data_IF_949076973109
#
_entry.id   IF_949076973109
#
_cell.length_a   1.000
_cell.length_b   1.000
_cell.length_c   1.000
_cell.angle_alpha   90.00
_cell.angle_beta   90.00
_cell.angle_gamma   90.00
#
_symmetry.space_group_name_H-M   'P 1'
#
loop_
_entity.id
_entity.type
_entity.pdbx_description
1 polymer ?
#
# COMPACT_ATOMS: atom_id res chain seq x y z
N UNK A 1 20.55 -31.05 -8.99
CA UNK A 1 20.33 -30.36 -8.75
C UNK A 1 18.80 -29.51 -8.26
N UNK A 2 18.78 -28.65 -7.46
CA UNK A 2 17.30 -27.86 -7.22
C UNK A 2 17.22 -26.62 -7.91
N UNK A 3 15.73 -26.27 -8.53
CA UNK A 3 15.64 -25.05 -8.89
C UNK A 3 16.03 -23.84 -7.96
N UNK A 4 15.65 -24.11 -6.68
CA UNK A 4 15.47 -23.06 -5.47
C UNK A 4 17.61 -22.88 -5.19
N UNK A 5 18.26 -21.66 -5.39
CA UNK A 5 19.57 -21.31 -5.01
C UNK A 5 19.39 -19.90 -4.29
N UNK A 6 18.57 -18.97 -3.96
CA UNK A 6 18.53 -17.60 -3.25
C UNK A 6 17.34 -18.11 -1.95
N UNK A 7 17.63 -17.35 -1.36
CA UNK A 7 16.82 -17.37 0.18
C UNK A 7 16.62 -16.00 0.53
N UNK A 8 15.93 -15.50 0.46
CA UNK A 8 15.45 -14.01 1.13
C UNK A 8 14.60 -13.80 2.41
N UNK A 9 14.77 -13.18 3.52
CA UNK A 9 14.22 -13.28 4.47
C UNK A 9 13.74 -11.66 4.79
N UNK A 10 12.68 -11.31 5.17
CA UNK A 10 12.07 -9.67 4.97
C UNK A 10 11.32 -10.08 6.40
N UNK A 11 11.47 -8.37 7.23
CA UNK A 11 10.74 -8.41 8.02
C UNK A 11 9.23 -8.30 8.13
N UNK A 12 8.12 -8.60 8.54
CA UNK A 12 6.55 -8.28 8.21
C UNK A 12 5.98 -8.38 9.35
N UNK A 13 6.68 -8.61 10.29
CA UNK A 13 6.27 -9.03 12.08
C UNK A 13 4.36 -8.24 12.03
N UNK A 14 4.24 -7.23 11.85
CA UNK A 14 2.84 -6.96 11.81
C UNK A 14 1.97 -7.08 11.17
N UNK A 15 2.20 -7.93 9.56
CA UNK A 15 1.35 -8.67 8.89
C UNK A 15 0.89 -9.73 9.35
N UNK A 16 2.25 -10.87 9.56
CA UNK A 16 2.37 -11.88 10.04
C UNK A 16 1.13 -11.97 11.74
N UNK A 17 1.95 -11.55 12.53
CA UNK A 17 0.84 -11.18 13.62
C UNK A 17 -0.43 -10.86 13.56
N UNK A 18 -1.24 -10.83 12.27
CA UNK A 18 -2.38 -11.12 11.73
C UNK A 18 -2.60 -12.22 10.66
N UNK A 19 -1.85 -13.11 10.47
CA UNK A 19 -1.53 -14.21 9.74
C UNK A 19 -1.38 -13.81 8.32
N UNK A 20 -1.02 -12.88 7.78
CA UNK A 20 -0.37 -12.35 6.71
C UNK A 20 0.95 -12.64 6.18
N UNK A 21 1.42 -13.89 5.43
CA UNK A 21 2.87 -13.69 4.81
C UNK A 21 3.17 -13.29 4.12
N UNK A 22 4.55 -13.15 3.72
CA UNK A 22 4.71 -12.38 2.22
C UNK A 22 3.95 -12.69 0.81
N UNK A 23 3.69 -14.00 0.86
CA UNK A 23 2.64 -14.34 -0.35
C UNK A 23 1.47 -13.60 -0.33
N UNK A 24 0.72 -13.49 0.77
CA UNK A 24 -0.59 -13.49 1.45
C UNK A 24 -0.41 -11.35 1.16
N UNK A 25 0.37 -10.58 0.93
CA UNK A 25 0.62 -9.43 0.53
C UNK A 25 0.60 -8.97 -0.54
N UNK A 26 0.59 -9.76 -1.69
CA UNK A 26 0.69 -9.72 -3.24
C UNK A 26 -0.34 -10.56 -3.59
N UNK A 27 -0.93 -10.03 -5.05
CA UNK A 27 -1.73 -10.63 -5.91
C UNK A 27 -0.64 -10.80 -7.39
N UNK A 28 -0.52 -11.68 -7.83
CA UNK A 28 0.38 -12.21 -8.65
C UNK A 28 -0.52 -12.47 -10.00
N UNK A 29 -0.27 -11.28 -11.19
CA UNK A 29 -0.47 -10.99 -12.55
C UNK A 29 0.14 -11.89 -13.26
N UNK A 30 0.27 -12.45 -14.51
CA UNK A 30 1.02 -12.82 -15.64
C UNK A 30 0.51 -11.48 -16.48
N UNK A 31 1.04 -10.84 -17.22
CA UNK A 31 0.62 -10.09 -18.54
C UNK A 31 1.04 -10.33 -19.97
N UNK A 32 0.76 -9.83 -20.94
CA UNK A 32 1.52 -9.56 -22.16
C UNK A 32 2.30 -8.33 -21.81
N UNK A 33 3.10 -7.90 -23.11
CA UNK A 33 3.62 -6.52 -23.08
C UNK A 33 2.74 -5.35 -23.18
N UNK A 34 1.80 -5.66 -24.53
CA UNK A 34 0.29 -4.82 -24.40
C UNK A 34 -0.53 -4.77 -23.27
N UNK A 35 -1.05 -5.64 -22.53
CA UNK A 35 -1.56 -5.08 -21.25
C UNK A 35 -1.06 -4.56 -20.11
N UNK A 36 0.83 -4.81 -19.96
CA UNK A 36 1.40 -4.44 -19.07
C UNK A 36 1.29 -2.85 -19.51
N UNK A 37 1.42 -2.19 -20.76
CA UNK A 37 1.35 -1.02 -21.13
C UNK A 37 0.35 -0.17 -21.07
N UNK A 38 -0.74 -1.08 -20.61
CA UNK A 38 -2.36 -0.57 -20.50
C UNK A 38 -2.50 -0.42 -18.87
N UNK A 39 -2.11 -0.90 -17.93
CA UNK A 39 -1.81 -0.73 -16.78
C UNK A 39 -1.82 0.70 -16.23
N UNK A 40 -2.18 1.71 -15.51
CA UNK A 40 -1.84 2.80 -15.31
C UNK A 40 -0.60 2.81 -14.50
N UNK A 41 0.27 3.77 -15.09
CA UNK A 41 1.53 3.66 -14.73
C UNK A 41 2.22 4.28 -13.35
N UNK A 42 1.23 4.80 -12.47
CA UNK A 42 1.14 5.45 -11.51
C UNK A 42 1.07 4.47 -10.38
N UNK A 43 0.40 3.27 -10.71
CA UNK A 43 0.74 2.01 -9.88
C UNK A 43 2.09 0.84 -10.12
N UNK A 44 3.76 1.45 -10.62
CA UNK A 44 4.33 0.62 -10.97
C UNK A 44 5.12 1.47 -10.29
N UNK A 45 5.86 0.18 -9.09
CA UNK A 45 6.65 0.95 -8.31
C UNK A 45 8.39 1.50 -8.89
N UNK A 46 8.83 2.90 -8.20
CA UNK A 46 9.67 3.26 -8.70
C UNK A 46 10.77 3.53 -7.81
N UNK A 47 11.80 4.44 -7.73
CA UNK A 47 12.38 5.00 -6.87
C UNK A 47 11.30 6.30 -6.57
N UNK A 48 10.84 7.18 -7.14
CA UNK A 48 10.14 8.29 -6.82
C UNK A 48 9.14 7.90 -6.15
N UNK A 49 8.43 6.90 -6.61
CA UNK A 49 7.14 6.87 -6.03
C UNK A 49 7.35 6.05 -4.48
N UNK A 50 8.49 5.14 -4.09
CA UNK A 50 8.80 4.81 -2.91
C UNK A 50 8.88 6.10 -1.95
N UNK A 51 9.54 6.97 -3.17
CA UNK A 51 9.99 7.98 -2.22
C UNK A 51 8.72 8.69 -1.39
N UNK A 52 7.47 9.20 -2.55
CA UNK A 52 6.31 9.55 -2.02
C UNK A 52 5.84 8.81 -0.79
N UNK A 53 5.23 7.28 -1.19
CA UNK A 53 5.07 6.91 -0.32
C UNK A 53 5.68 6.41 0.72
N UNK A 54 6.79 6.53 1.40
CA UNK A 54 7.73 6.89 2.76
C UNK A 54 7.19 8.17 2.98
N UNK A 55 7.01 9.12 2.35
CA UNK A 55 6.58 10.62 3.18
C UNK A 55 5.26 10.78 3.15
N UNK A 56 4.76 10.31 2.61
CA UNK A 56 2.63 10.34 3.40
C UNK A 56 3.21 9.32 4.60
N UNK A 57 3.73 8.37 4.59
CA UNK A 57 3.03 7.06 6.10
C UNK A 57 4.11 8.56 6.69
N UNK A 58 5.25 8.94 6.80
CA UNK A 58 5.88 9.08 8.04
C UNK A 58 5.30 10.89 8.14
N UNK A 59 4.18 11.11 7.60
CA UNK A 59 3.92 12.12 7.97
C UNK A 59 2.21 12.28 8.22
N UNK A 60 1.87 11.13 8.49
CA UNK A 60 0.60 11.08 8.14
C UNK A 60 0.09 9.81 9.60
N UNK A 61 1.10 8.55 9.28
CA UNK A 61 0.56 7.21 10.04
C UNK A 61 1.18 7.41 11.31
N UNK A 62 -0.20 6.84 12.39
CA UNK A 62 0.15 7.07 13.52
C UNK A 62 1.83 5.56 14.11
N UNK A 63 2.51 5.84 14.62
CA UNK A 63 2.95 4.62 15.22
C UNK A 63 2.36 3.59 15.84
N UNK A 64 1.38 4.05 16.50
CA UNK A 64 0.56 3.38 17.35
C UNK A 64 -0.92 2.86 17.35
N UNK A 65 -2.05 2.28 17.06
CA UNK A 65 -3.37 2.30 17.01
C UNK A 65 -3.66 0.97 18.02
N UNK A 66 -4.29 1.44 18.93
CA UNK A 66 -5.44 0.28 19.82
C UNK A 66 -6.96 0.55 19.80
N UNK A 67 -7.71 -0.56 19.91
CA UNK A 67 -9.34 -0.58 19.39
C UNK A 67 -10.00 0.92 20.15
N UNK A 68 -9.33 1.30 21.17
CA UNK A 68 -10.09 2.79 21.97
C UNK A 68 -9.71 3.77 20.90
N UNK A 69 -8.22 3.56 19.99
CA UNK A 69 -8.73 4.89 19.42
C UNK A 69 -9.40 5.07 17.79
N UNK A 70 -9.92 3.99 17.93
CA UNK A 70 -11.51 3.68 16.94
C UNK A 70 -12.23 4.96 17.23
N UNK A 71 -12.19 5.03 18.75
CA UNK A 71 -13.68 6.00 18.76
C UNK A 71 -13.04 7.69 18.47
N UNK A 72 -11.74 7.73 18.39
CA UNK A 72 -11.31 9.09 18.19
C UNK A 72 -11.93 9.78 16.60
N UNK A 73 -12.65 10.60 16.73
CA UNK A 73 -12.77 11.25 15.38
C UNK A 73 -11.92 11.53 14.57
N UNK A 74 -10.47 12.05 14.78
CA UNK A 74 -9.42 12.66 14.65
C UNK A 74 -9.02 11.62 13.35
N UNK A 75 -8.85 10.10 13.68
CA UNK A 75 -8.76 9.30 13.14
C UNK A 75 -9.50 9.37 11.58
N UNK A 76 -10.85 9.28 11.61
CA UNK A 76 -11.09 9.22 10.59
C UNK A 76 -10.42 10.33 9.64
N UNK A 77 -10.64 11.27 10.57
CA UNK A 77 -10.42 12.75 9.71
C UNK A 77 -9.10 12.34 8.58
N UNK A 78 -8.50 12.02 9.61
CA UNK A 78 -6.92 11.61 8.97
C UNK A 78 -6.69 10.33 7.63
N UNK A 79 -7.77 9.29 8.04
CA UNK A 79 -7.73 8.45 7.10
C UNK A 79 -8.29 8.57 5.99
N UNK A 80 -9.06 9.42 5.69
CA UNK A 80 -9.65 10.79 4.39
C UNK A 80 -8.72 11.23 3.72
N UNK A 81 -8.23 12.45 4.08
CA UNK A 81 -6.82 12.90 3.80
C UNK A 81 -6.00 11.92 3.15
N UNK A 82 -5.43 10.95 4.20
CA UNK A 82 -4.60 9.85 3.62
C UNK A 82 -5.02 9.03 2.06
N UNK A 83 -6.25 8.73 2.05
CA UNK A 83 -6.94 7.79 1.38
C UNK A 83 -7.13 9.44 -0.64
N UNK A 84 -7.58 10.66 0.28
CA UNK A 84 -7.20 11.14 -1.18
C UNK A 84 -6.03 11.58 -1.49
N UNK A 85 -5.09 12.14 -0.45
CA UNK A 85 -3.27 12.43 -1.07
C UNK A 85 -3.05 10.50 -1.89
N UNK A 86 -3.47 9.42 -1.57
CA UNK A 86 -3.25 8.08 -2.30
C UNK A 86 -4.03 8.72 -3.17
N UNK A 87 -5.12 8.74 -3.92
CA UNK A 87 -6.10 9.19 -4.86
C UNK A 87 -5.11 10.19 -5.63
N UNK A 88 -4.64 10.88 -5.44
CA UNK A 88 -3.82 12.04 -6.18
C UNK A 88 -2.46 11.42 -6.57
N UNK A 89 -1.48 10.37 -5.81
CA UNK A 89 -0.48 9.94 -5.70
C UNK A 89 -0.52 8.71 -7.33
N UNK A 90 -1.92 8.08 -6.93
CA UNK A 90 -1.65 7.04 -7.87
C UNK A 90 -3.01 7.90 -9.17
N UNK A 91 -3.52 8.68 -9.49
CA UNK A 91 -3.86 9.23 -10.24
C UNK A 91 -5.51 8.25 -10.49
N UNK A 92 -6.17 8.16 -9.25
CA UNK A 92 -7.11 7.13 -9.66
C UNK A 92 -8.64 7.80 -10.12
N UNK A 93 -8.90 9.34 -9.61
CA UNK A 93 -9.50 9.90 -9.60
C UNK A 93 -10.46 9.90 -8.17
N UNK A 94 -11.55 10.20 -8.02
CA UNK A 94 -12.60 10.01 -6.95
C UNK A 94 -12.99 8.42 -7.01
N UNK A 95 -12.36 7.59 -6.61
CA UNK A 95 -12.56 6.11 -6.17
C UNK A 95 -13.45 5.81 -4.87
N UNK A 96 -13.28 6.42 -3.96
CA UNK A 96 -13.68 6.65 -2.83
C UNK A 96 -15.32 7.38 -2.55
N UNK A 97 -16.35 6.32 -1.45
CA UNK A 97 -17.50 7.27 -1.83
C UNK A 97 -17.31 8.85 -1.10
N UNK A 98 -16.16 9.19 0.08
CA UNK A 98 -16.74 10.25 0.56
C UNK A 98 -15.67 11.59 -0.08
N UNK A 99 -15.18 10.93 -1.31
CA UNK A 99 -14.93 12.18 -2.56
C UNK A 99 -15.86 12.52 -3.62
N UNK A 100 -17.34 11.58 -3.42
CA UNK A 100 -18.44 11.95 -4.61
C UNK A 100 -19.24 13.21 -3.96
#
# INVERSE_FOLDING_TARGET
ETPIKDLRYIDIKQSMMNGGGPACLRFKIVVTEEEFNNINSDFILNDNLILKLEDLIQSSYRDAIEIDDLEDPDLISESFEILDNLTQIFNTGSIYSFQK
#
